data_IF_557638291315
#
_entry.id   IF_557638291315
#
_cell.length_a   1.000
_cell.length_b   1.000
_cell.length_c   1.000
_cell.angle_alpha   90.00
_cell.angle_beta   90.00
_cell.angle_gamma   90.00
#
_symmetry.space_group_name_H-M   'P 1'
#
loop_
_entity.id
_entity.type
_entity.pdbx_description
1 polymer ?
#
# COMPACT_ATOMS: atom_id res chain seq x y z
N UNK A 1 -2.17 12.00 -17.54
CA UNK A 1 -1.66 10.27 -16.68
C UNK A 1 -2.60 10.28 -15.33
N UNK A 2 -3.33 10.57 -14.50
CA UNK A 2 -3.93 10.80 -13.82
C UNK A 2 -4.89 9.66 -14.28
N UNK A 3 -5.64 10.59 -14.70
CA UNK A 3 -7.04 9.78 -15.45
C UNK A 3 -6.56 8.11 -15.87
N UNK A 4 -5.35 7.61 -16.55
CA UNK A 4 -5.51 6.12 -16.72
C UNK A 4 -4.87 5.56 -15.30
N UNK A 5 -3.78 6.13 -14.67
CA UNK A 5 -2.80 5.91 -13.53
C UNK A 5 -3.59 5.71 -12.42
N UNK A 6 -4.61 6.36 -12.23
CA UNK A 6 -4.55 6.82 -10.52
C UNK A 6 -3.77 7.66 -10.19
N UNK A 7 -2.27 7.86 -10.57
CA UNK A 7 -1.39 8.40 -9.66
C UNK A 7 -0.66 10.01 -10.74
N UNK A 8 -0.91 11.37 -9.69
CA UNK A 8 -0.77 12.44 -10.41
C UNK A 8 0.23 12.36 -10.89
N UNK A 9 1.17 13.54 -11.90
CA UNK A 9 2.33 13.49 -12.17
C UNK A 9 2.75 15.09 -11.36
N UNK A 10 4.56 14.66 -11.13
CA UNK A 10 5.12 15.54 -10.81
C UNK A 10 5.02 17.02 -11.39
N UNK A 11 4.30 17.67 -12.48
CA UNK A 11 3.32 18.66 -12.45
C UNK A 11 2.03 19.01 -11.91
N UNK A 12 1.35 17.81 -11.60
CA UNK A 12 0.05 18.01 -10.63
C UNK A 12 0.32 18.63 -9.14
N UNK A 13 1.72 17.29 -9.02
CA UNK A 13 1.78 17.93 -7.47
C UNK A 13 2.38 19.38 -6.64
N UNK A 14 3.05 19.16 -7.98
CA UNK A 14 3.48 20.72 -7.77
C UNK A 14 3.01 21.76 -7.59
N UNK A 15 1.73 22.01 -8.37
CA UNK A 15 0.43 22.99 -7.87
C UNK A 15 -0.20 22.97 -6.73
N UNK A 16 0.10 21.86 -5.93
CA UNK A 16 -0.53 21.84 -4.78
C UNK A 16 0.76 21.63 -3.55
N UNK A 17 2.37 22.10 -4.04
CA UNK A 17 3.08 22.15 -3.24
C UNK A 17 3.56 23.31 -2.81
N UNK A 18 3.50 23.90 -1.29
CA UNK A 18 4.21 24.84 -0.59
C UNK A 18 6.10 25.20 -1.39
N UNK A 19 6.29 26.29 -1.29
CA UNK A 19 7.66 26.46 -1.26
C UNK A 19 8.77 25.72 0.06
N UNK A 20 9.83 25.40 -0.32
CA UNK A 20 10.74 24.72 0.86
C UNK A 20 10.49 25.79 2.42
N UNK A 21 10.54 26.81 2.03
CA UNK A 21 10.82 27.83 3.00
C UNK A 21 9.61 27.97 3.55
N UNK A 22 8.13 27.56 3.18
CA UNK A 22 7.46 27.46 4.05
C UNK A 22 7.01 25.86 4.81
N UNK A 23 7.51 25.03 4.20
CA UNK A 23 7.64 24.06 4.84
C UNK A 23 8.49 23.57 6.23
N UNK A 24 9.52 24.44 6.40
CA UNK A 24 10.35 24.69 7.32
C UNK A 24 9.53 25.68 8.93
N UNK A 25 8.59 26.86 8.59
CA UNK A 25 8.30 27.31 8.89
C UNK A 25 7.26 26.85 10.45
N UNK A 26 7.13 25.38 9.79
CA UNK A 26 5.60 24.54 10.75
C UNK A 26 4.89 23.85 9.97
N UNK A 27 3.69 23.19 10.38
CA UNK A 27 2.88 22.52 9.49
C UNK A 27 1.65 22.92 8.73
N UNK A 28 1.67 22.15 7.69
CA UNK A 28 1.11 23.09 6.56
C UNK A 28 -0.22 21.96 6.37
N UNK A 29 -1.07 22.15 5.65
CA UNK A 29 -2.01 21.07 4.40
C UNK A 29 -1.55 21.28 3.50
N UNK A 30 -1.45 20.03 2.79
CA UNK A 30 -1.54 19.71 1.54
C UNK A 30 -2.97 18.95 1.15
N UNK A 31 -3.36 19.79 -0.10
CA UNK A 31 -4.83 19.12 -0.33
C UNK A 31 -4.02 18.96 -1.79
N UNK A 32 -4.40 17.26 -1.98
CA UNK A 32 -3.95 16.60 -3.57
C UNK A 32 -5.25 16.04 -4.45
N UNK A 33 -6.08 17.31 -4.43
CA UNK A 33 -7.17 17.17 -5.10
C UNK A 33 -7.19 17.98 -6.62
N UNK A 34 -6.91 16.87 -7.86
CA UNK A 34 -6.36 16.96 -9.34
C UNK A 34 -7.91 17.11 -9.91
N UNK A 35 -8.90 16.80 -9.43
CA UNK A 35 -10.16 16.56 -10.67
C UNK A 35 -11.27 17.35 -10.15
N UNK A 36 -12.21 18.48 -10.67
CA UNK A 36 -13.21 19.17 -10.41
C UNK A 36 -14.66 18.03 -10.07
N UNK A 37 -15.06 17.85 -8.87
CA UNK A 37 -15.82 16.99 -8.02
C UNK A 37 -16.69 17.79 -7.72
N UNK A 38 -17.83 17.60 -7.12
CA UNK A 38 -18.67 18.37 -6.02
C UNK A 38 -18.10 18.43 -4.53
N UNK A 39 -17.43 18.40 -3.91
CA UNK A 39 -16.91 18.71 -2.86
C UNK A 39 -16.44 20.39 -2.13
N UNK A 40 -16.98 20.35 -0.98
CA UNK A 40 -16.85 21.36 -0.03
C UNK A 40 -15.76 21.09 0.94
N UNK A 41 -16.20 20.35 2.15
CA UNK A 41 -15.99 20.12 3.57
C UNK A 41 -14.86 20.53 3.63
N UNK A 42 -13.60 20.83 3.26
CA UNK A 42 -12.50 21.09 3.74
C UNK A 42 -12.67 22.81 3.87
N UNK A 43 -13.42 23.38 2.66
CA UNK A 43 -13.47 24.70 2.90
C UNK A 43 -14.23 25.53 4.01
N UNK A 44 -15.50 24.72 4.33
CA UNK A 44 -16.03 24.71 5.52
C UNK A 44 -15.86 24.19 6.73
N UNK A 45 -14.85 23.52 7.03
CA UNK A 45 -14.23 23.24 7.95
C UNK A 45 -13.25 23.99 8.66
N UNK A 46 -12.45 24.91 7.36
CA UNK A 46 -11.34 26.05 7.63
C UNK A 46 -11.63 26.88 8.20
N UNK A 47 -11.20 26.92 9.83
CA UNK A 47 -11.96 27.92 10.99
C UNK A 47 -10.78 29.49 10.45
N UNK A 48 -9.78 29.01 10.18
CA UNK A 48 -8.19 29.55 9.97
C UNK A 48 -8.74 30.55 8.77
N UNK A 49 -9.55 30.22 8.08
CA UNK A 49 -9.62 30.87 6.63
C UNK A 49 -8.61 30.00 5.57
N UNK A 50 -7.75 29.91 5.78
CA UNK A 50 -6.72 29.09 5.03
C UNK A 50 -7.16 28.50 3.68
N UNK A 51 -8.16 27.59 3.43
CA UNK A 51 -8.83 27.22 2.66
C UNK A 51 -9.77 28.22 1.98
N UNK A 52 -9.90 28.59 0.73
CA UNK A 52 -10.51 29.85 0.23
C UNK A 52 -11.97 28.93 -0.03
N UNK A 53 -12.81 29.87 0.48
CA UNK A 53 -14.34 29.53 -0.13
C UNK A 53 -14.48 29.41 -1.61
N UNK A 54 -15.16 28.37 -2.34
CA UNK A 54 -15.69 27.90 -3.33
C UNK A 54 -16.98 28.51 -3.99
N UNK A 55 -16.68 29.52 -5.42
CA UNK A 55 -18.03 29.65 -5.92
C UNK A 55 -18.44 28.41 -6.38
N UNK A 56 -18.27 27.76 -7.15
CA UNK A 56 -19.09 26.51 -7.46
C UNK A 56 -18.07 25.09 -6.45
N UNK A 57 -18.94 24.48 -6.16
CA UNK A 57 -18.65 23.19 -5.74
C UNK A 57 -17.94 22.48 -5.93
N UNK A 58 -17.58 22.69 -7.60
CA UNK A 58 -16.77 21.24 -8.47
C UNK A 58 -15.39 22.25 -8.62
N UNK A 59 -15.49 23.27 -8.23
CA UNK A 59 -13.75 24.25 -8.16
C UNK A 59 -12.87 23.11 -7.76
N UNK A 60 -11.59 23.28 -7.51
CA UNK A 60 -10.31 22.98 -6.46
C UNK A 60 -10.09 23.74 -5.55
N UNK A 61 -9.86 23.24 -4.54
CA UNK A 61 -9.53 24.10 -2.74
C UNK A 61 -8.26 24.28 -3.67
N UNK A 62 -8.69 25.82 -3.40
CA UNK A 62 -7.22 27.03 -3.12
C UNK A 62 -6.67 27.32 -1.55
N UNK A 63 -5.71 26.57 -1.32
CA UNK A 63 -5.17 26.82 -0.12
C UNK A 63 -4.39 27.47 0.02
N UNK A 64 -4.21 28.88 1.12
CA UNK A 64 -2.85 30.17 1.22
C UNK A 64 -2.46 29.19 2.29
N UNK A 65 -0.70 28.87 1.66
CA UNK A 65 -0.06 28.14 2.55
C UNK A 65 0.39 29.15 4.02
N UNK A 66 0.21 30.37 3.67
CA UNK A 66 0.68 31.01 4.64
C UNK A 66 0.09 31.56 6.16
N UNK A 67 -1.29 31.42 5.52
CA UNK A 67 -2.93 31.81 6.61
C UNK A 67 -2.68 30.36 6.94
N UNK A 68 -2.49 28.85 6.71
CA UNK A 68 -2.56 27.67 7.44
C UNK A 68 -1.88 27.47 8.33
N UNK A 69 -2.04 27.09 9.27
CA UNK A 69 -1.52 26.48 10.65
C UNK A 69 -1.56 25.02 10.97
N UNK A 70 -1.84 24.18 10.09
CA UNK A 70 -1.50 22.65 9.76
C UNK A 70 -2.40 22.13 11.09
N UNK A 71 -3.60 22.49 12.08
CA UNK A 71 -4.55 22.32 12.51
C UNK A 71 -5.13 20.80 11.97
N UNK A 72 -5.12 20.02 11.16
CA UNK A 72 -5.36 18.86 10.76
C UNK A 72 -7.18 18.89 10.62
N UNK A 73 -7.88 19.73 11.05
CA UNK A 73 -9.44 19.30 10.70
C UNK A 73 -9.73 19.44 9.36
N UNK A 74 -9.09 20.08 8.48
CA UNK A 74 -9.46 19.65 7.05
C UNK A 74 -9.32 18.26 6.56
N UNK A 75 -8.50 17.48 7.00
CA UNK A 75 -7.72 16.24 6.66
C UNK A 75 -8.54 15.27 7.24
N UNK A 76 -9.18 15.49 8.66
CA UNK A 76 -10.03 14.34 9.71
C UNK A 76 -11.81 14.71 8.76
N UNK A 77 -11.91 15.61 8.17
CA UNK A 77 -13.17 16.00 7.32
C UNK A 77 -13.29 15.59 5.95
N UNK A 78 -11.92 15.44 4.89
CA UNK A 78 -11.86 15.23 3.94
C UNK A 78 -12.46 14.12 3.52
N UNK A 79 -13.62 13.69 2.96
CA UNK A 79 -14.19 12.06 2.60
C UNK A 79 -13.59 11.83 1.42
N UNK A 80 -12.56 12.44 0.40
CA UNK A 80 -11.62 11.89 -0.18
C UNK A 80 -10.22 11.25 0.59
N UNK A 81 -10.30 11.51 1.61
CA UNK A 81 -8.31 11.03 1.77
C UNK A 81 -7.43 11.73 1.54
N UNK A 82 -7.97 12.37 0.49
CA UNK A 82 -6.77 13.71 0.08
C UNK A 82 -6.09 14.49 0.26
N UNK A 83 -6.16 14.79 1.69
CA UNK A 83 -5.66 15.82 2.58
C UNK A 83 -4.76 15.04 3.53
N UNK A 84 -3.06 15.63 3.83
CA UNK A 84 -2.17 15.52 4.08
C UNK A 84 -2.06 16.77 5.31
N UNK A 85 -1.28 16.58 6.36
CA UNK A 85 -0.63 17.66 7.14
C UNK A 85 0.95 17.14 7.10
N UNK A 86 1.95 18.47 6.76
CA UNK A 86 3.21 18.00 6.48
C UNK A 86 3.79 19.07 7.07
N UNK A 87 5.25 18.69 8.30
CA UNK A 87 5.31 19.67 9.17
C UNK A 87 7.37 19.25 9.22
N UNK A 88 8.10 19.82 8.18
CA UNK A 88 9.50 19.92 8.15
C UNK A 88 10.23 20.74 9.05
N UNK A 89 9.37 21.75 10.38
CA UNK A 89 10.13 22.12 10.75
C UNK A 89 10.16 21.23 12.45
N UNK A 90 10.05 19.81 12.11
CA UNK A 90 10.14 18.81 13.01
C UNK A 90 11.19 18.63 13.81
N UNK A 91 12.84 18.23 13.02
CA UNK A 91 13.98 18.37 13.57
C UNK A 91 14.87 18.96 12.43
N UNK A 92 16.12 18.61 13.02
CA UNK A 92 17.23 18.75 11.61
C UNK A 92 17.34 17.98 10.70
N UNK A 93 16.74 16.09 10.85
CA UNK A 93 16.78 15.30 9.94
C UNK A 93 15.56 14.79 9.43
N UNK A 94 14.65 14.91 10.33
CA UNK A 94 13.25 14.51 10.28
C UNK A 94 11.93 15.41 10.30
N UNK A 95 11.04 15.06 9.23
CA UNK A 95 9.53 15.58 9.53
C UNK A 95 8.36 14.62 10.17
N UNK A 96 7.16 15.74 10.03
CA UNK A 96 6.16 14.67 10.60
C UNK A 96 5.21 14.95 9.27
N UNK A 97 4.35 13.91 8.76
CA UNK A 97 3.65 13.41 7.67
C UNK A 97 2.45 13.17 8.66
N UNK A 98 0.98 14.08 8.39
CA UNK A 98 0.07 13.41 9.09
C UNK A 98 -1.51 12.68 8.32
N UNK A 99 -1.21 11.70 7.93
CA UNK A 99 -2.22 10.76 6.90
C UNK A 99 -3.48 10.34 7.64
N UNK A 100 -4.62 10.66 6.45
CA UNK A 100 -6.14 10.11 6.94
C UNK A 100 -5.94 8.67 6.97
N UNK A 101 -6.33 7.65 7.82
CA UNK A 101 -7.00 6.02 7.91
C UNK A 101 -7.74 6.07 8.01
N UNK A 102 -8.44 4.91 7.36
CA UNK A 102 -9.61 4.60 7.79
C UNK A 102 -9.81 2.88 7.76
N UNK A 103 -8.30 2.18 7.80
CA UNK A 103 -8.63 0.90 7.77
C UNK A 103 -8.72 -0.02 8.73
N UNK A 104 -8.81 -1.11 9.13
CA UNK A 104 -8.40 -2.02 10.39
C UNK A 104 -7.52 -3.12 10.42
N UNK A 105 -6.53 -3.31 10.86
CA UNK A 105 -6.24 -3.00 12.50
C UNK A 105 -6.10 -1.59 12.33
N UNK A 106 -6.11 -0.22 13.26
CA UNK A 106 -5.24 0.93 13.53
C UNK A 106 -3.97 0.26 14.24
N UNK A 107 -2.94 1.46 13.46
CA UNK A 107 -1.74 1.10 13.70
C UNK A 107 -1.26 1.55 15.39
N UNK A 108 -0.32 1.26 16.57
CA UNK A 108 -0.38 1.72 17.84
C UNK A 108 1.01 2.86 17.80
N UNK A 109 0.76 3.50 18.67
CA UNK A 109 2.02 4.64 18.79
C UNK A 109 3.17 3.86 19.25
N UNK A 110 4.93 3.97 18.36
CA UNK A 110 5.89 3.38 18.35
C UNK A 110 5.39 2.31 17.57
N UNK A 111 4.66 1.81 17.18
CA UNK A 111 4.58 1.16 15.81
C UNK A 111 5.62 1.43 14.58
N UNK A 112 6.07 0.09 14.32
CA UNK A 112 7.05 0.69 12.67
C UNK A 112 5.92 0.13 11.31
N UNK A 113 5.63 1.14 10.85
CA UNK A 113 4.64 1.03 9.35
C UNK A 113 5.51 0.98 8.64
N UNK A 114 5.30 0.67 7.13
CA UNK A 114 5.62 0.37 5.88
C UNK A 114 4.83 2.29 5.12
N UNK A 115 6.05 3.16 4.81
CA UNK A 115 5.50 3.86 4.13
C UNK A 115 5.00 4.23 2.78
N UNK A 116 4.03 4.46 1.75
CA UNK A 116 3.64 4.64 1.10
C UNK A 116 4.07 5.29 0.12
N UNK A 117 4.05 5.49 -0.92
CA UNK A 117 4.15 7.27 -2.26
C UNK A 117 2.65 7.09 -2.82
N UNK A 118 2.01 7.59 -3.57
CA UNK A 118 1.55 7.66 -4.64
C UNK A 118 0.62 6.77 -5.45
N UNK A 119 1.58 5.80 -5.62
CA UNK A 119 1.31 4.49 -6.48
C UNK A 119 1.07 3.34 -5.48
N UNK A 120 1.43 3.73 -4.24
CA UNK A 120 1.18 2.64 -3.79
C UNK A 120 3.18 1.78 -3.20
N UNK A 121 3.91 1.89 -3.74
CA UNK A 121 5.06 1.50 -3.84
C UNK A 121 5.93 2.05 -2.60
N UNK A 122 6.38 1.26 -1.88
CA UNK A 122 7.19 1.34 -0.57
C UNK A 122 8.58 2.13 -0.12
N UNK A 123 8.37 2.94 0.33
CA UNK A 123 9.63 3.98 0.37
C UNK A 123 10.55 3.44 1.45
N UNK A 124 9.85 2.80 2.68
CA UNK A 124 10.60 2.57 3.77
C UNK A 124 9.62 2.46 5.59
N UNK A 125 10.56 2.29 6.16
CA UNK A 125 9.44 1.83 7.32
C UNK A 125 10.08 2.80 8.09
N UNK A 126 8.72 3.29 9.02
CA UNK A 126 8.64 4.40 9.81
C UNK A 126 7.79 4.49 10.61
N UNK A 127 8.73 5.50 12.26
CA UNK A 127 7.52 5.12 13.30
C UNK A 127 6.06 5.57 13.78
N UNK A 128 5.32 5.06 13.91
CA UNK A 128 3.94 5.97 14.33
C UNK A 128 4.13 6.91 15.58
N UNK A 129 4.26 8.09 15.46
CA UNK A 129 4.55 9.24 16.58
C UNK A 129 3.02 9.39 17.08
N UNK A 130 2.10 9.52 16.64
CA UNK A 130 0.63 9.60 17.65
C UNK A 130 -0.59 9.30 16.30
N UNK A 131 -1.39 8.57 16.98
CA UNK A 131 -2.94 8.20 16.56
C UNK A 131 -4.04 9.25 17.43
N UNK A 132 -4.39 9.81 16.16
CA UNK A 132 -6.00 10.63 16.82
C UNK A 132 -7.09 9.78 16.13
N UNK A 133 -8.25 9.64 16.77
CA UNK A 133 -9.59 9.37 16.68
C UNK A 133 -10.20 10.06 16.16
N UNK A 134 -11.44 10.01 15.09
CA UNK A 134 -12.15 11.01 14.78
C UNK A 134 -13.56 11.18 15.86
N UNK A 135 -13.10 10.10 16.34
CA UNK A 135 -14.50 10.10 17.49
C UNK A 135 -15.50 8.82 16.69
N UNK A 136 -16.74 9.53 17.16
CA UNK A 136 -17.80 7.84 17.06
C UNK A 136 -18.34 8.32 15.70
N UNK A 137 -18.97 9.88 15.42
CA UNK A 137 -19.38 10.33 14.51
C UNK A 137 -18.16 10.59 12.63
N UNK A 138 -17.14 10.09 13.43
CA UNK A 138 -16.29 10.42 12.17
C UNK A 138 -14.74 8.86 12.22
N UNK A 139 -15.16 7.88 11.64
CA UNK A 139 -14.25 7.35 11.88
C UNK A 139 -12.82 7.10 11.23
N UNK A 140 -12.96 8.24 10.50
CA UNK A 140 -10.99 9.08 10.00
C UNK A 140 -10.48 8.96 11.38
N UNK A 141 -8.94 8.17 11.35
CA UNK A 141 -8.10 8.34 12.25
C UNK A 141 -7.05 9.27 11.73
N UNK A 142 -6.55 9.84 12.07
CA UNK A 142 -5.43 10.71 11.61
C UNK A 142 -3.85 10.00 12.45
N UNK A 143 -2.84 9.38 11.66
CA UNK A 143 -1.46 9.01 11.62
C UNK A 143 -0.23 9.96 11.76
N UNK A 144 0.13 10.33 12.61
CA UNK A 144 1.46 10.75 12.98
C UNK A 144 2.64 9.94 12.43
N UNK A 145 3.36 10.41 11.21
CA UNK A 145 4.46 8.96 11.02
C UNK A 145 5.97 10.16 11.12
N UNK A 146 6.26 9.95 11.50
CA UNK A 146 8.23 10.25 11.68
C UNK A 146 8.99 9.94 10.39
N UNK A 147 9.41 10.31 9.39
CA UNK A 147 9.56 10.67 8.18
C UNK A 147 10.82 11.21 8.04
N UNK A 148 12.04 10.83 7.18
CA UNK A 148 13.01 11.80 6.44
C UNK A 148 12.33 12.89 5.60
N UNK A 149 13.23 13.91 6.13
CA UNK A 149 12.63 15.55 5.45
C UNK A 149 12.40 15.19 4.02
N UNK A 150 13.44 14.38 3.05
CA UNK A 150 13.35 14.50 1.32
C UNK A 150 12.07 13.52 1.42
N UNK A 151 11.29 12.69 2.52
CA UNK A 151 10.40 12.18 2.07
C UNK A 151 8.94 12.44 2.34
N UNK A 152 8.74 14.12 3.38
CA UNK A 152 7.68 14.36 3.81
C UNK A 152 6.27 14.58 2.46
N UNK A 153 6.88 14.96 1.53
CA UNK A 153 6.56 15.35 0.58
C UNK A 153 5.57 13.83 -0.41
N UNK A 154 6.15 13.04 -0.11
CA UNK A 154 6.22 11.47 -1.03
C UNK A 154 5.54 10.61 -0.16
N UNK A 155 5.40 10.21 1.23
CA UNK A 155 4.54 9.40 1.87
C UNK A 155 3.15 10.01 2.01
N UNK A 156 1.96 8.66 1.76
CA UNK A 156 0.73 9.47 1.51
C UNK A 156 0.03 8.27 1.87
N UNK A 157 0.59 7.13 2.24
CA UNK A 157 -0.12 6.17 2.61
C UNK A 157 0.72 5.42 3.96
N UNK A 158 0.40 3.96 4.37
CA UNK A 158 0.73 3.73 5.12
C UNK A 158 0.38 2.00 5.34
N UNK A 159 1.13 1.32 5.07
CA UNK A 159 0.49 -0.62 5.44
C UNK A 159 1.03 -0.97 6.45
N UNK A 160 0.54 -1.75 7.66
CA UNK A 160 0.39 -2.45 8.46
C UNK A 160 1.67 -3.65 8.60
N UNK A 161 2.25 -4.05 8.93
CA UNK A 161 3.17 -5.62 9.19
C UNK A 161 5.05 -5.42 8.35
N UNK A 162 5.11 -3.85 8.26
CA UNK A 162 6.89 -4.18 7.84
C UNK A 162 6.69 -4.45 6.18
N UNK A 163 7.62 -4.03 5.46
CA UNK A 163 8.05 -5.03 4.20
C UNK A 163 7.51 -5.92 4.03
N UNK A 164 6.92 -6.35 3.13
CA UNK A 164 6.55 -7.72 2.55
C UNK A 164 7.62 -8.46 2.64
N UNK A 165 8.78 -9.09 3.41
CA UNK A 165 9.01 -10.25 3.35
C UNK A 165 7.84 -10.95 3.65
N UNK A 166 7.57 -11.39 2.72
CA UNK A 166 6.84 -12.82 2.77
C UNK A 166 7.87 -13.99 3.82
N UNK A 167 7.02 -14.42 5.18
CA UNK A 167 8.38 -14.77 5.98
C UNK A 167 9.06 -15.85 5.67
N UNK A 168 9.77 -16.63 6.46
CA UNK A 168 10.06 -17.67 5.55
C UNK A 168 9.62 -18.51 6.01
N UNK A 169 8.29 -18.34 7.28
CA UNK A 169 7.74 -19.47 7.07
C UNK A 169 6.60 -19.66 6.63
N UNK A 170 6.30 -19.06 5.84
CA UNK A 170 5.24 -18.77 4.61
C UNK A 170 4.82 -19.94 4.03
N UNK A 171 4.30 -20.79 4.20
CA UNK A 171 3.31 -22.20 3.54
C UNK A 171 2.81 -21.78 2.37
N UNK A 172 3.31 -21.97 1.13
CA UNK A 172 3.15 -22.31 -0.31
C UNK A 172 2.75 -23.45 -0.66
N UNK A 173 2.27 -24.42 -0.49
CA UNK A 173 2.13 -25.80 -0.74
C UNK A 173 1.88 -26.23 0.91
N UNK A 174 0.64 -26.20 1.04
CA UNK A 174 -0.46 -26.74 2.50
C UNK A 174 -0.63 -28.45 2.25
N UNK A 175 -0.44 -29.36 1.62
CA UNK A 175 -0.65 -30.42 1.55
C UNK A 175 0.99 -31.27 1.68
N UNK A 176 1.95 -30.22 0.82
CA UNK A 176 3.11 -31.01 1.72
C UNK A 176 4.50 -30.80 2.47
N UNK A 177 3.37 -29.42 3.40
CA UNK A 177 3.97 -28.43 4.28
C UNK A 177 5.26 -27.52 3.78
N UNK A 178 5.23 -27.35 2.36
CA UNK A 178 6.29 -26.34 1.93
C UNK A 178 6.14 -24.92 2.18
N UNK A 179 7.14 -24.60 2.64
CA UNK A 179 7.42 -23.04 2.74
C UNK A 179 7.92 -22.02 1.46
N UNK A 180 7.41 -20.98 1.68
CA UNK A 180 8.52 -20.49 0.17
C UNK A 180 9.75 -20.04 -0.04
N UNK A 181 10.40 -20.09 1.56
CA UNK A 181 11.74 -20.37 1.43
C UNK A 181 12.38 -21.49 1.12
N UNK A 182 11.92 -22.25 0.73
CA UNK A 182 12.48 -23.57 0.09
C UNK A 182 12.81 -23.56 -0.96
N UNK A 183 11.09 -22.98 -1.41
CA UNK A 183 10.91 -22.49 -2.97
C UNK A 183 11.98 -21.83 -3.70
N UNK A 184 11.86 -20.14 -2.71
CA UNK A 184 13.04 -19.23 -3.02
C UNK A 184 14.45 -19.93 -3.23
N UNK A 185 14.78 -20.82 -2.37
CA UNK A 185 16.14 -21.77 -2.18
C UNK A 185 16.53 -22.47 -3.89
N UNK A 186 15.36 -22.98 -3.99
CA UNK A 186 15.30 -23.48 -5.37
C UNK A 186 15.68 -22.82 -6.20
N UNK A 187 15.10 -21.62 -6.54
CA UNK A 187 15.06 -20.18 -7.63
C UNK A 187 16.60 -19.99 -7.92
N UNK A 188 17.09 -19.54 -6.63
CA UNK A 188 18.32 -19.31 -6.45
C UNK A 188 19.26 -20.38 -6.76
N UNK A 189 19.00 -21.44 -6.48
CA UNK A 189 20.13 -22.58 -7.36
C UNK A 189 19.75 -22.61 -8.90
N UNK A 190 18.79 -21.73 -9.02
CA UNK A 190 19.11 -22.09 -10.76
C UNK A 190 17.79 -23.28 -11.39
N UNK A 191 17.02 -23.50 -10.48
CA UNK A 191 15.88 -23.83 -11.62
C UNK A 191 14.55 -23.24 -11.74
N UNK A 192 14.11 -23.52 -13.18
CA UNK A 192 13.13 -22.75 -13.72
C UNK A 192 12.22 -23.10 -14.22
N UNK A 193 11.88 -23.78 -13.19
CA UNK A 193 10.28 -24.87 -14.08
C UNK A 193 9.69 -25.07 -12.92
N UNK A 194 8.74 -25.01 -12.99
CA UNK A 194 7.36 -25.53 -11.56
C UNK A 194 7.96 -27.19 -11.62
N UNK A 195 7.85 -27.82 -12.81
CA UNK A 195 8.10 -29.04 -13.07
C UNK A 195 9.58 -29.64 -12.28
N UNK A 196 10.86 -29.19 -12.02
CA UNK A 196 11.76 -29.07 -11.43
C UNK A 196 11.93 -28.85 -9.93
N UNK A 197 10.93 -27.61 -9.69
CA UNK A 197 10.60 -27.02 -8.27
C UNK A 197 9.58 -28.35 -7.40
N UNK A 198 8.88 -29.11 -8.20
CA UNK A 198 7.78 -29.94 -7.82
C UNK A 198 8.92 -31.56 -7.11
N UNK A 199 9.64 -31.52 -8.19
CA UNK A 199 10.29 -32.89 -8.34
C UNK A 199 11.20 -33.09 -7.35
N UNK A 200 12.12 -31.52 -6.39
CA UNK A 200 12.63 -31.79 -5.63
C UNK A 200 12.04 -32.29 -4.07
N UNK A 201 10.99 -30.65 -3.94
CA UNK A 201 10.14 -30.79 -3.09
C UNK A 201 8.99 -31.21 -2.73
N UNK A 202 8.49 -31.71 -4.05
CA UNK A 202 6.88 -32.32 -3.77
C UNK A 202 6.17 -31.50 -3.71
N UNK A 203 5.97 -30.12 -4.09
CA UNK A 203 5.36 -28.74 -3.97
C UNK A 203 4.67 -29.12 -5.53
N UNK A 204 3.03 -29.08 -4.81
CA UNK A 204 1.96 -29.80 -6.31
C UNK A 204 1.54 -31.34 -6.13
N UNK A 205 2.16 -31.98 -5.21
CA UNK A 205 2.18 -33.59 -5.52
C UNK A 205 0.92 -34.19 -4.47
N UNK A 206 0.55 -33.10 -3.33
CA UNK A 206 -0.35 -33.35 -2.61
C UNK A 206 -1.90 -33.98 -3.21
N UNK A 207 -3.22 -34.41 -2.69
CA UNK A 207 -4.48 -34.55 -2.94
C UNK A 207 -5.17 -33.24 -3.74
N UNK A 208 -4.61 -32.13 -3.39
CA UNK A 208 -4.98 -30.93 -4.11
C UNK A 208 -4.11 -30.93 -5.41
N UNK A 209 -3.02 -31.62 -6.26
CA UNK A 209 -2.64 -31.37 -7.29
C UNK A 209 -2.05 -30.41 -7.68
N UNK A 210 -1.36 -29.46 -6.79
CA UNK A 210 -1.21 -28.02 -7.09
C UNK A 210 -1.98 -26.68 -7.62
N UNK A 211 -3.39 -27.24 -7.12
CA UNK A 211 -4.11 -26.19 -7.45
C UNK A 211 -4.18 -24.99 -6.37
N UNK A 212 -4.11 -25.25 -5.57
CA UNK A 212 -3.27 -24.01 -4.80
C UNK A 212 -1.75 -23.22 -4.67
N UNK A 213 -0.81 -24.19 -4.84
CA UNK A 213 0.65 -23.68 -4.62
C UNK A 213 0.98 -23.69 -6.07
N UNK A 214 0.76 -24.12 -7.39
CA UNK A 214 1.22 -24.02 -8.62
C UNK A 214 1.29 -22.53 -9.15
N UNK A 215 0.60 -21.83 -8.99
CA UNK A 215 0.69 -20.07 -9.13
C UNK A 215 1.40 -18.89 -8.32
N UNK A 216 1.59 -19.57 -7.17
CA UNK A 216 2.48 -19.06 -6.12
C UNK A 216 3.86 -19.52 -6.60
N UNK A 217 3.98 -20.49 -6.77
CA UNK A 217 5.33 -20.57 -7.25
C UNK A 217 5.76 -20.40 -8.76
N UNK A 218 4.81 -20.15 -9.47
CA UNK A 218 4.75 -19.76 -10.71
C UNK A 218 4.83 -17.81 -11.15
N UNK A 219 4.39 -17.19 -9.93
CA UNK A 219 4.66 -15.96 -9.62
C UNK A 219 6.30 -15.65 -8.86
N UNK A 220 6.41 -16.24 -8.14
CA UNK A 220 8.14 -16.41 -7.74
C UNK A 220 9.20 -16.51 -8.67
N UNK A 221 8.94 -17.61 -9.44
CA UNK A 221 9.73 -17.52 -11.03
C UNK A 221 9.86 -16.33 -11.89
N UNK A 222 8.32 -16.19 -12.03
CA UNK A 222 8.30 -14.75 -13.07
C UNK A 222 8.98 -13.67 -12.36
N UNK A 223 8.75 -13.67 -10.89
CA UNK A 223 9.55 -11.99 -10.58
C UNK A 223 10.90 -12.49 -10.36
N UNK A 224 11.66 -13.44 -10.03
CA UNK A 224 12.93 -13.50 -9.73
C UNK A 224 13.53 -13.81 -11.41
N UNK A 225 13.23 -14.26 -12.17
CA UNK A 225 13.40 -13.89 -13.58
C UNK A 225 12.91 -13.14 -14.93
N UNK A 226 12.16 -12.27 -14.40
CA UNK A 226 11.77 -10.64 -14.43
C UNK A 226 11.11 -10.95 -16.05
N UNK A 227 9.71 -12.20 -16.17
CA UNK A 227 9.25 -12.35 -17.16
C UNK A 227 8.17 -12.30 -16.96
N UNK A 228 6.64 -12.15 -17.62
CA UNK A 228 5.70 -12.31 -17.52
C UNK A 228 5.04 -13.92 -16.86
N UNK A 229 3.98 -13.59 -16.15
CA UNK A 229 3.70 -14.80 -15.52
C UNK A 229 3.16 -15.65 -16.70
N UNK A 230 2.59 -15.50 -17.75
CA UNK A 230 1.75 -16.22 -18.28
C UNK A 230 3.30 -16.92 -19.71
N UNK A 231 4.60 -16.68 -19.18
CA UNK A 231 5.61 -17.25 -20.17
C UNK A 231 6.47 -18.39 -19.18
N UNK A 232 6.02 -18.21 -17.96
CA UNK A 232 6.20 -19.25 -16.98
C UNK A 232 5.94 -20.86 -17.62
N UNK A 233 6.89 -21.67 -17.52
CA UNK A 233 6.44 -22.85 -17.95
C UNK A 233 5.84 -23.72 -16.88
N UNK A 234 4.62 -24.18 -17.74
CA UNK A 234 3.39 -24.82 -16.59
C UNK A 234 4.02 -26.50 -16.32
N UNK A 235 3.09 -26.83 -15.30
CA UNK A 235 3.86 -28.36 -15.25
C UNK A 235 2.18 -29.18 -16.42
N UNK A 236 2.09 -30.40 -16.46
CA UNK A 236 1.77 -31.49 -17.34
C UNK A 236 0.54 -31.26 -16.31
N UNK A 237 -1.44 -31.26 -17.16
CA UNK A 237 -1.99 -31.35 -16.01
C UNK A 237 -2.47 -33.01 -16.68
N UNK A 238 -2.82 -33.94 -15.76
CA UNK A 238 -3.03 -34.92 -16.11
C UNK A 238 -3.93 -35.78 -15.05
N UNK A 239 -4.98 -36.41 -15.87
CA UNK A 239 -5.87 -37.30 -14.90
C UNK A 239 -6.06 -38.53 -14.42
N UNK A 240 -6.89 -38.57 -13.23
CA UNK A 240 -7.76 -37.97 -12.75
C UNK A 240 -7.91 -36.66 -12.39
N UNK A 241 -8.54 -35.39 -12.63
CA UNK A 241 -8.58 -34.47 -12.15
C UNK A 241 -8.66 -33.93 -10.95
N UNK A 242 -9.14 -35.08 -9.99
CA UNK A 242 -9.81 -34.96 -8.51
C UNK A 242 -9.21 -36.37 -7.99
N UNK A 243 -8.91 -36.64 -7.14
CA UNK A 243 -9.24 -38.15 -6.43
C UNK A 243 -10.47 -39.01 -6.73
N UNK A 244 -10.49 -40.28 -6.94
CA UNK A 244 -11.41 -41.03 -7.66
C UNK A 244 -11.06 -42.28 -7.21
N UNK A 245 -11.83 -43.21 -6.34
CA UNK A 245 -11.75 -44.20 -5.37
C UNK A 245 -11.21 -45.03 -6.39
N UNK A 246 -10.41 -46.26 -6.66
CA UNK A 246 -10.13 -47.20 -6.86
C UNK A 246 -11.59 -48.39 -7.42
N UNK A 247 -12.14 -48.45 -6.44
CA UNK A 247 -13.26 -49.23 -7.18
C UNK A 247 -13.96 -49.03 -8.07
N UNK A 248 -14.20 -47.71 -8.32
CA UNK A 248 -15.39 -47.12 -9.28
C UNK A 248 -14.23 -47.19 -10.78
N UNK A 249 -13.07 -46.91 -11.01
CA UNK A 249 -12.51 -47.82 -12.30
C UNK A 249 -12.76 -49.12 -12.04
N UNK A 250 -13.11 -49.75 -11.21
CA UNK A 250 -12.85 -51.68 -11.41
C UNK A 250 -14.08 -51.62 -11.53
N UNK A 251 -15.46 -51.03 -11.90
CA UNK A 251 -17.06 -50.95 -11.71
C UNK A 251 -17.60 -51.14 -10.40
N UNK A 252 -16.96 -50.76 -9.40
CA UNK A 252 -17.44 -50.84 -8.05
C UNK A 252 -18.45 -49.27 -7.91
N UNK A 253 -19.53 -48.91 -6.78
CA UNK A 253 -19.75 -47.75 -6.73
C UNK A 253 -19.15 -46.99 -5.91
#
# INVERSE_FOLDING_TARGET
MLNKTGVPTAEDIKTVSPSEERLIKGPVAIIECFQEIPCNPCTEACKQGAIQPMEDINNLPKLDFNNCNGCGVCLSRCPGLAIFIVDASYSDKEAIVRIPYEYAPVPQVGEKVVGLNRAGEELGSFEVHKVQSGGQKNKTYTIWLVVPKDLVMDVRGIRLGGVRHAAKETIVCRCEDITLDEVKSLISQGYRTIDEIKRVIRAGMGPCQGRTCRMLIAQELAKVYGIPVGDVLMPTFRAPVKPVKLGTFAGGE
#
